data_IF_813743044500
#
_entry.id   IF_813743044500
#
_cell.length_a   1.000
_cell.length_b   1.000
_cell.length_c   1.000
_cell.angle_alpha   90.00
_cell.angle_beta   90.00
_cell.angle_gamma   90.00
#
_symmetry.space_group_name_H-M   'P 1'
#
loop_
_entity.id
_entity.type
_entity.pdbx_description
1 polymer ?
#
# COMPACT_ATOMS: atom_id res chain seq x y z
N UNK A 1 -16.83 -1.65 11.89
CA UNK A 1 -15.48 -2.30 11.31
C UNK A 1 -14.83 -2.05 12.13
N UNK A 2 -13.85 -2.74 12.37
CA UNK A 2 -12.89 -2.14 13.54
C UNK A 2 -11.19 -2.24 12.25
N UNK A 3 -10.02 -2.70 12.90
CA UNK A 3 -8.44 -2.52 11.91
C UNK A 3 -8.42 -4.18 11.66
N UNK A 4 -9.21 -4.93 12.17
CA UNK A 4 -9.01 -6.50 11.52
C UNK A 4 -9.66 -6.36 10.01
N UNK A 5 -10.67 -5.69 10.15
CA UNK A 5 -11.27 -5.78 8.43
C UNK A 5 -10.24 -5.13 7.14
N UNK A 6 -9.61 -4.02 7.25
CA UNK A 6 -9.16 -3.19 6.96
C UNK A 6 -7.77 -4.79 6.34
N UNK A 7 -7.35 -4.82 7.77
CA UNK A 7 -6.22 -5.98 7.34
C UNK A 7 -6.57 -7.02 6.81
N UNK A 8 -7.47 -7.76 6.81
CA UNK A 8 -7.98 -8.55 6.37
C UNK A 8 -8.21 -8.26 4.35
N UNK A 9 -9.06 -7.47 4.43
CA UNK A 9 -8.95 -7.10 3.10
C UNK A 9 -8.55 -6.63 2.07
N UNK A 10 -7.27 -5.79 2.67
CA UNK A 10 -5.79 -5.53 2.22
C UNK A 10 -5.37 -7.13 2.04
N UNK A 11 -5.08 -8.11 2.66
CA UNK A 11 -4.12 -9.41 2.51
C UNK A 11 -4.94 -9.97 1.35
N UNK A 12 -6.48 -10.05 1.20
CA UNK A 12 -7.42 -10.74 0.36
C UNK A 12 -7.31 -10.18 -0.91
N UNK A 13 -7.00 -8.95 -1.70
CA UNK A 13 -6.52 -8.07 -2.58
C UNK A 13 -5.81 -7.09 -2.56
N UNK A 14 -4.39 -7.67 -2.32
CA UNK A 14 -3.10 -7.14 -2.19
C UNK A 14 -2.29 -6.10 -3.40
N UNK A 15 -2.89 -6.32 -4.45
CA UNK A 15 -2.96 -5.35 -5.89
C UNK A 15 -3.63 -4.00 -5.27
N UNK A 16 -2.84 -3.00 -5.23
CA UNK A 16 -3.40 -1.55 -4.78
C UNK A 16 -2.76 -0.79 -5.76
N UNK A 17 -3.51 0.77 -5.35
CA UNK A 17 -2.84 1.62 -6.56
C UNK A 17 -2.50 3.35 -5.09
N UNK A 18 -1.51 3.36 -5.24
CA UNK A 18 -0.37 4.30 -4.61
C UNK A 18 -0.51 5.47 -5.52
N UNK A 19 -0.79 6.59 -4.54
CA UNK A 19 -0.83 7.67 -4.67
C UNK A 19 0.42 8.39 -3.96
N UNK A 20 1.09 9.39 -4.58
CA UNK A 20 2.20 10.37 -3.80
C UNK A 20 2.17 11.69 -4.99
N UNK A 21 3.05 12.54 -4.27
CA UNK A 21 3.25 13.76 -4.28
C UNK A 21 4.60 14.06 -5.25
N UNK A 22 4.61 14.31 -6.54
CA UNK A 22 6.05 14.97 -6.85
C UNK A 22 6.14 15.74 -6.90
N UNK A 23 6.66 17.07 -6.49
CA UNK A 23 5.97 18.49 -5.91
C UNK A 23 4.48 18.69 -5.78
N UNK A 24 3.81 19.43 -6.93
CA UNK A 24 2.82 19.70 -6.85
C UNK A 24 1.97 18.60 -7.52
N UNK A 25 2.46 17.67 -8.22
CA UNK A 25 1.64 17.07 -9.34
C UNK A 25 1.51 14.93 -8.77
N UNK A 26 0.51 15.16 -8.73
CA UNK A 26 0.23 13.85 -7.85
C UNK A 26 0.47 12.65 -9.06
N UNK A 27 1.37 11.50 -8.54
CA UNK A 27 1.39 10.27 -9.41
C UNK A 27 0.85 9.23 -8.99
N UNK A 28 0.47 8.34 -9.54
CA UNK A 28 -0.09 7.41 -9.09
C UNK A 28 0.31 5.95 -9.86
N UNK A 29 0.39 4.42 -8.97
CA UNK A 29 0.86 3.28 -9.69
C UNK A 29 0.05 2.38 -9.26
N UNK A 30 0.49 1.01 -9.77
CA UNK A 30 -0.23 0.01 -9.08
C UNK A 30 0.96 -0.27 -8.26
N UNK A 31 0.68 -0.84 -7.14
CA UNK A 31 1.57 -1.86 -5.84
C UNK A 31 0.66 -2.76 -6.03
N UNK A 32 2.15 -3.69 -5.32
CA UNK A 32 1.57 -4.94 -4.03
C UNK A 32 1.97 -5.10 -2.93
N UNK A 33 0.90 -5.15 -1.89
CA UNK A 33 1.18 -4.89 -0.86
C UNK A 33 1.91 -6.52 -0.38
N UNK A 34 2.96 -6.26 0.60
CA UNK A 34 3.57 -7.19 0.96
C UNK A 34 3.04 -8.43 1.97
N UNK A 35 2.56 -7.76 3.26
CA UNK A 35 1.57 -7.95 3.93
C UNK A 35 0.81 -6.73 4.75
N UNK A 36 -0.30 -7.19 5.17
CA UNK A 36 -0.46 -5.94 6.79
C UNK A 36 -1.09 -7.14 7.56
N UNK A 37 -0.69 -6.75 8.98
CA UNK A 37 -0.90 -6.73 10.29
C UNK A 37 -1.17 -5.61 11.61
N UNK A 38 -1.26 -5.99 12.83
CA UNK A 38 -1.90 -5.23 13.55
C UNK A 38 -0.63 -3.78 13.75
N UNK A 39 0.47 -4.18 12.97
CA UNK A 39 1.51 -3.05 13.14
C UNK A 39 1.47 -2.13 12.05
N UNK A 40 0.29 -2.67 10.89
CA UNK A 40 0.59 -1.75 9.91
C UNK A 40 0.47 -2.46 8.68
N UNK A 41 0.86 -1.76 7.31
CA UNK A 41 0.79 -2.32 6.24
C UNK A 41 1.85 -1.96 5.36
N UNK A 42 2.41 -3.40 5.15
CA UNK A 42 3.99 -3.43 4.50
C UNK A 42 4.23 -3.13 2.83
N UNK A 43 5.31 -2.76 2.51
CA UNK A 43 5.41 -2.63 1.02
C UNK A 43 6.79 -2.72 1.03
N UNK A 44 7.49 -2.91 -0.51
CA UNK A 44 8.75 -2.84 -0.73
C UNK A 44 9.06 -2.17 -2.11
N UNK A 45 9.68 -1.71 -2.16
CA UNK A 45 10.62 -0.71 -3.53
C UNK A 45 11.65 -0.90 -3.78
N UNK A 46 12.57 -0.03 -4.74
CA UNK A 46 13.65 0.10 -5.01
C UNK A 46 14.08 1.29 -5.18
N UNK A 47 15.43 1.45 -4.34
CA UNK A 47 15.81 2.96 -4.39
C UNK A 47 15.81 3.72 -5.56
N UNK A 48 16.37 2.67 -6.71
CA UNK A 48 16.11 3.77 -7.72
C UNK A 48 14.93 4.38 -8.70
N UNK A 49 13.89 3.92 -7.82
CA UNK A 49 12.91 4.22 -8.47
C UNK A 49 12.08 5.52 -8.03
N UNK A 50 11.31 6.28 -8.82
CA UNK A 50 10.36 7.35 -8.76
C UNK A 50 9.99 7.19 -7.56
N UNK A 51 9.11 5.92 -7.37
CA UNK A 51 7.96 6.22 -6.14
C UNK A 51 9.00 6.61 -4.86
N UNK A 52 10.30 5.81 -4.89
CA UNK A 52 11.34 5.92 -3.56
C UNK A 52 11.43 7.48 -3.14
N UNK A 53 11.91 7.87 -4.19
CA UNK A 53 12.11 9.46 -4.34
C UNK A 53 10.94 9.98 -4.15
N UNK A 54 10.24 10.17 -4.39
CA UNK A 54 8.90 10.57 -4.00
C UNK A 54 8.63 10.52 -2.92
N UNK A 55 8.42 9.36 -2.12
CA UNK A 55 8.30 8.87 -0.98
C UNK A 55 9.04 9.55 0.24
N UNK A 56 10.56 9.92 0.15
CA UNK A 56 11.46 10.03 1.16
C UNK A 56 11.14 11.93 1.09
N UNK A 57 11.23 12.53 -0.07
CA UNK A 57 10.90 13.92 -0.51
C UNK A 57 9.26 14.44 0.31
N UNK A 58 8.29 13.87 -0.17
CA UNK A 58 6.66 14.08 0.53
C UNK A 58 6.11 12.33 1.40
N UNK A 59 6.06 12.32 2.42
CA UNK A 59 5.80 10.72 2.73
C UNK A 59 4.09 10.79 2.82
N UNK A 60 3.18 11.96 2.54
CA UNK A 60 2.27 11.68 2.40
C UNK A 60 1.58 10.99 1.64
N UNK A 61 0.76 10.14 1.11
CA UNK A 61 0.34 8.73 0.72
C UNK A 61 -1.30 8.56 0.71
N UNK A 62 -1.46 8.30 -0.49
CA UNK A 62 -3.11 7.90 -0.10
C UNK A 62 -2.94 6.41 -1.42
N UNK A 63 -3.48 5.41 -0.33
CA UNK A 63 -3.65 4.06 -1.25
C UNK A 63 -5.30 3.66 -1.78
N UNK A 64 -5.28 2.95 -2.33
CA UNK A 64 -6.64 2.54 -2.55
C UNK A 64 -6.76 0.91 -3.05
N UNK A 65 -7.03 0.20 -1.75
CA UNK A 65 -7.35 -1.26 -2.64
C UNK A 65 -8.81 -1.59 -3.10
N UNK A 66 -8.70 -2.69 -4.19
CA UNK A 66 -10.23 -3.16 -5.03
C UNK A 66 -10.54 -4.68 -4.98
N UNK A 67 -11.59 -4.82 -4.76
CA UNK A 67 -11.63 -6.25 -4.84
C UNK A 67 -11.93 -6.93 -6.47
N UNK A 68 -12.21 -5.83 -7.19
CA UNK A 68 -11.94 -6.36 -8.48
C UNK A 68 -13.19 -7.55 -8.54
N UNK A 69 -14.22 -7.01 -8.52
CA UNK A 69 -15.35 -8.39 -8.80
C UNK A 69 -15.72 -8.70 -9.71
N UNK A 70 -16.12 -9.78 -10.16
CA UNK A 70 -16.59 -10.06 -12.29
C UNK A 70 -18.28 -9.27 -11.75
N UNK A 71 -19.25 -9.26 -10.98
CA UNK A 71 -20.01 -8.34 -10.90
C UNK A 71 -19.37 -6.74 -10.02
N UNK A 72 -19.72 -6.03 -11.34
CA UNK A 72 -19.36 -4.70 -11.00
C UNK A 72 -19.97 -3.89 -9.67
N UNK A 73 -21.28 -4.71 -9.44
CA UNK A 73 -22.73 -4.19 -8.17
C UNK A 73 -21.93 -4.57 -6.87
N UNK A 74 -21.03 -5.38 -6.89
CA UNK A 74 -20.51 -6.10 -6.00
C UNK A 74 -18.75 -5.34 -5.47
N UNK A 75 -18.24 -4.43 -6.29
CA UNK A 75 -17.49 -3.17 -6.30
C UNK A 75 -17.51 -2.82 -5.04
N UNK A 76 -15.93 -3.22 -3.87
CA UNK A 76 -15.68 -2.71 -2.65
C UNK A 76 -14.37 -1.11 -2.59
N UNK A 77 -14.20 -1.30 -2.61
CA UNK A 77 -12.39 -0.34 -2.73
C UNK A 77 -12.14 0.06 -1.07
N UNK A 78 -11.53 0.18 -0.05
CA UNK A 78 -10.70 0.81 0.59
C UNK A 78 -9.40 1.59 0.53
N UNK A 79 -9.60 3.02 1.16
CA UNK A 79 -9.07 3.57 1.19
C UNK A 79 -8.36 3.79 2.19
N UNK A 80 -6.98 4.17 2.04
CA UNK A 80 -6.05 4.36 3.67
C UNK A 80 -5.37 5.50 2.92
N UNK A 81 -5.21 6.89 3.67
CA UNK A 81 -4.35 8.42 4.25
C UNK A 81 -3.82 8.09 5.13
N UNK A 82 -2.15 8.48 4.76
CA UNK A 82 -1.61 7.86 6.03
C UNK A 82 0.18 8.90 5.72
N UNK A 83 1.03 8.33 5.83
CA UNK A 83 2.74 8.73 5.31
C UNK A 83 3.12 7.62 5.90
N UNK A 84 4.45 7.05 4.38
CA UNK A 84 5.23 6.36 4.65
C UNK A 84 6.23 6.61 5.47
N UNK A 85 6.72 5.18 5.93
CA UNK A 85 7.88 4.60 6.68
C UNK A 85 8.75 4.25 6.34
N UNK A 86 10.06 4.81 6.02
CA UNK A 86 11.03 3.58 5.88
C UNK A 86 11.51 3.18 6.69
N UNK A 87 11.87 1.50 6.86
CA UNK A 87 12.33 0.82 8.09
C UNK A 87 13.39 0.15 7.52
N UNK A 88 14.71 0.43 8.42
CA UNK A 88 15.85 0.22 8.18
C UNK A 88 15.90 -0.92 9.37
N UNK A 89 15.44 -2.22 8.96
CA UNK A 89 15.20 -3.84 9.73
C UNK A 89 16.28 -5.13 9.12
N UNK A 90 16.85 -5.14 9.32
CA UNK A 90 17.83 -6.32 8.24
C UNK A 90 16.50 -7.73 8.23
N UNK A 91 16.26 -8.08 9.44
CA UNK A 91 15.55 -9.06 9.32
C UNK A 91 14.09 -9.27 8.29
N UNK A 92 13.68 -7.90 8.28
CA UNK A 92 12.38 -7.71 7.03
C UNK A 92 13.36 -7.67 5.44
N UNK A 93 14.20 -7.08 5.24
CA UNK A 93 15.01 -6.75 4.47
C UNK A 93 15.48 -8.32 3.80
N UNK A 94 16.23 -9.01 4.84
CA UNK A 94 16.25 -10.06 3.98
C UNK A 94 15.12 -11.02 3.94
N UNK A 95 13.96 -10.69 4.96
CA UNK A 95 12.63 -11.73 4.53
C UNK A 95 12.15 -11.39 3.42
N UNK A 96 12.28 -10.07 2.33
CA UNK A 96 11.34 -9.66 1.69
C UNK A 96 12.41 -9.85 -0.26
N UNK A 97 13.62 -10.34 0.36
CA UNK A 97 14.79 -10.88 -0.70
C UNK A 97 14.32 -12.32 -1.19
N UNK A 98 14.41 -13.22 0.24
CA UNK A 98 13.78 -14.50 -0.03
C UNK A 98 12.46 -14.53 -0.64
N UNK A 99 11.31 -13.79 0.04
CA UNK A 99 9.72 -14.38 -0.33
C UNK A 99 9.62 -13.86 -1.38
N UNK A 100 10.51 -12.70 -2.08
CA UNK A 100 10.35 -12.15 -3.79
C UNK A 100 11.50 -12.45 -4.54
N UNK A 101 12.30 -13.37 -4.58
CA UNK A 101 13.43 -13.64 -5.31
C UNK A 101 12.98 -13.63 -6.55
N UNK A 102 12.01 -13.88 -6.88
CA UNK A 102 11.34 -13.82 -8.45
C UNK A 102 11.95 -12.19 -9.27
N UNK A 103 11.65 -11.56 -8.44
CA UNK A 103 12.17 -9.92 -9.09
C UNK A 103 13.39 -10.13 -9.45
N UNK A 104 14.39 -10.51 -8.48
CA UNK A 104 16.23 -10.36 -8.63
C UNK A 104 16.23 -11.66 -10.67
N UNK A 105 15.11 -12.53 -10.20
CA UNK A 105 15.59 -14.00 -11.40
C UNK A 105 15.30 -12.91 -12.67
N UNK A 106 13.99 -12.18 -12.77
CA UNK A 106 13.20 -11.38 -13.47
C UNK A 106 14.43 -10.39 -14.06
N UNK A 107 15.13 -9.58 -12.82
CA UNK A 107 15.95 -8.34 -13.32
C UNK A 107 17.61 -9.01 -13.76
N UNK A 108 17.72 -10.09 -13.01
CA UNK A 108 18.92 -10.90 -14.27
C UNK A 108 20.07 -10.61 -12.77
N UNK A 109 19.97 -9.57 -11.26
CA UNK A 109 20.79 -9.60 -10.70
C UNK A 109 20.40 -9.39 -9.40
N UNK A 110 21.04 -9.56 -8.16
CA UNK A 110 21.02 -9.34 -6.83
C UNK A 110 20.28 -8.27 -6.55
N UNK A 111 19.39 -7.95 -5.67
CA UNK A 111 18.28 -6.83 -5.54
C UNK A 111 19.20 -5.91 -3.99
N UNK A 112 19.78 -6.96 -3.16
CA UNK A 112 19.61 -6.63 -2.15
C UNK A 112 19.81 -5.56 -1.57
N UNK A 113 21.26 -4.48 -2.53
CA UNK A 113 21.64 -2.96 -2.44
C UNK A 113 21.11 -2.13 -3.16
N UNK A 114 19.45 -2.80 -3.55
CA UNK A 114 19.07 -1.51 -3.62
C UNK A 114 17.52 -1.39 -3.11
N UNK A 115 16.19 -2.79 -2.51
CA UNK A 115 15.49 -3.49 -2.15
C UNK A 115 15.15 -2.11 -0.63
N UNK A 116 14.42 -1.81 -0.26
CA UNK A 116 13.73 -0.41 0.54
C UNK A 116 12.31 -1.54 0.95
N UNK A 117 11.96 -1.27 2.20
CA UNK A 117 11.04 -2.03 2.86
C UNK A 117 10.60 -0.52 3.12
N UNK A 118 9.17 -0.45 3.23
CA UNK A 118 8.33 0.75 4.09
C UNK A 118 6.73 0.48 4.61
N UNK A 119 6.11 1.19 5.47
CA UNK A 119 5.05 0.70 5.96
C UNK A 119 4.39 1.76 6.51
N UNK A 120 2.65 1.95 6.41
CA UNK A 120 2.27 3.17 7.04
C UNK A 120 1.43 1.89 8.31
N UNK A 121 1.66 2.89 9.05
CA UNK A 121 1.84 2.74 10.87
C UNK A 121 0.66 3.12 11.33
N UNK A 122 -0.33 4.39 10.55
CA UNK A 122 -1.09 4.82 11.11
C UNK A 122 -1.81 6.04 9.89
N UNK A 123 -2.76 6.57 9.98
CA UNK A 123 -3.73 6.97 9.28
C UNK A 123 -5.62 6.89 9.49
N UNK A 124 -5.68 7.47 8.13
CA UNK A 124 -7.31 7.01 7.95
C UNK A 124 -7.95 6.04 7.13
N UNK A 125 -8.90 5.05 7.35
CA UNK A 125 -9.00 3.97 6.66
C UNK A 125 -10.61 4.12 6.33
N UNK A 126 -11.04 3.79 5.22
CA UNK A 126 -12.55 3.98 5.02
C UNK A 126 -13.00 3.04 4.16
N UNK A 127 -13.90 2.28 3.86
CA UNK A 127 -14.47 1.39 2.83
C UNK A 127 -15.28 2.01 2.17
N UNK A 128 -15.60 1.97 0.74
CA UNK A 128 -16.68 2.45 0.30
C UNK A 128 -17.00 1.54 -1.53
N UNK A 129 -18.33 1.58 -1.13
CA UNK A 129 -19.55 1.02 -2.20
C UNK A 129 -20.39 1.81 -3.40
N UNK A 130 -20.79 1.21 -4.21
CA UNK A 130 -21.69 2.32 -4.98
C UNK A 130 -22.88 2.69 -4.33
N UNK A 131 -23.34 1.96 -2.91
CA UNK A 131 -24.54 2.55 -2.24
C UNK A 131 -24.12 3.41 -1.50
N UNK A 132 -22.83 4.06 -1.47
CA UNK A 132 -22.15 5.23 -0.48
C UNK A 132 -21.84 6.44 -1.24
N UNK A 133 -22.79 5.91 -2.87
CA UNK A 133 -22.04 7.09 -4.03
C UNK A 133 -22.45 8.73 -3.60
N UNK A 134 -23.64 8.96 -2.98
CA UNK A 134 -23.80 10.44 -2.66
C UNK A 134 -23.97 10.27 -0.69
N UNK A 135 -23.15 9.39 0.00
CA UNK A 135 -22.92 9.03 1.15
C UNK A 135 -22.20 9.13 1.59
N UNK A 136 -21.01 9.80 0.72
CA UNK A 136 -19.63 9.71 1.40
C UNK A 136 -19.13 10.63 2.64
N UNK A 137 -20.55 11.79 3.32
CA UNK A 137 -20.05 12.22 4.73
C UNK A 137 -20.51 11.52 5.63
N UNK A 138 -21.20 10.15 5.51
CA UNK A 138 -21.77 9.53 6.48
C UNK A 138 -20.76 8.17 6.68
N UNK A 139 -20.05 8.55 5.43
CA UNK A 139 -18.95 6.83 6.00
C UNK A 139 -17.95 6.85 7.07
N UNK A 140 -18.42 5.55 7.76
CA UNK A 140 -17.12 5.05 8.85
C UNK A 140 -15.98 5.04 8.59
N UNK A 141 -15.37 6.13 9.49
CA UNK A 141 -13.73 6.26 9.17
C UNK A 141 -12.60 6.09 10.32
N UNK A 142 -12.30 5.10 10.12
CA UNK A 142 -11.26 4.49 10.98
C UNK A 142 -9.89 5.05 11.20
N UNK A 143 -9.50 5.91 12.32
CA UNK A 143 -8.33 6.14 12.83
C UNK A 143 -7.15 5.12 13.36
N UNK A 144 -5.89 4.71 13.00
CA UNK A 144 -4.96 3.66 13.32
C UNK A 144 -3.73 3.76 13.69
#
# INVERSE_FOLDING_TARGET
MDFNDYIQFANEHPVCYLATLDGDQPRVRTLLLWFADQTGFYFATLSPKDMSKQLKNNPKIELCFYNSPADINQSKQMRIMGKAEFVDDEELHNRILKERKFLADLVGRPLDDVTEVFRITSGEAHFWTFADILKEKELDRLNF
#
